data_IF_111055454107
#
_entry.id   IF_111055454107
#
_cell.length_a   1.000
_cell.length_b   1.000
_cell.length_c   1.000
_cell.angle_alpha   90.00
_cell.angle_beta   90.00
_cell.angle_gamma   90.00
#
_symmetry.space_group_name_H-M   'P 1'
#
loop_
_entity.id
_entity.type
_entity.pdbx_description
1 polymer ?
#
# COMPACT_ATOMS: atom_id res chain seq x y z
N UNK A 1 -13.25 16.63 -0.73
CA UNK A 1 -14.47 16.05 0.91
C UNK A 1 -13.27 14.92 1.35
N UNK A 2 -13.67 14.88 2.57
CA UNK A 2 -13.17 13.53 3.43
C UNK A 2 -13.40 12.47 2.55
N UNK A 3 -12.32 11.88 2.25
CA UNK A 3 -12.53 10.24 1.71
C UNK A 3 -13.00 9.48 3.05
N UNK A 4 -14.31 8.80 2.47
CA UNK A 4 -14.80 8.16 3.30
C UNK A 4 -14.55 6.57 3.48
N UNK A 5 -13.69 5.56 3.71
CA UNK A 5 -13.49 4.11 3.67
C UNK A 5 -14.95 3.14 3.74
N UNK A 6 -15.81 3.59 4.77
CA UNK A 6 -16.84 2.81 4.64
C UNK A 6 -17.48 2.70 3.57
N UNK A 7 -17.88 3.82 2.69
CA UNK A 7 -18.07 3.87 1.65
C UNK A 7 -17.68 3.73 0.76
N UNK A 8 -16.50 3.28 0.54
CA UNK A 8 -15.88 2.91 -0.73
C UNK A 8 -14.97 1.77 -0.92
N UNK A 9 -14.33 1.54 0.13
CA UNK A 9 -13.67 0.03 0.38
C UNK A 9 -14.48 -1.18 0.65
N UNK A 10 -14.45 -2.12 -0.15
CA UNK A 10 -15.50 -3.76 0.18
C UNK A 10 -15.73 -3.75 1.73
N UNK A 11 -14.36 -3.86 2.09
CA UNK A 11 -13.69 -4.33 3.35
C UNK A 11 -14.17 -3.91 4.21
N UNK A 12 -14.38 -2.40 4.37
CA UNK A 12 -14.98 -1.73 5.66
C UNK A 12 -15.93 -1.04 5.45
N UNK A 13 -16.72 -1.51 4.35
CA UNK A 13 -18.40 -1.92 4.33
C UNK A 13 -19.13 -2.90 5.26
N UNK A 14 -17.95 -3.87 5.54
CA UNK A 14 -18.39 -5.42 5.91
C UNK A 14 -18.60 -4.59 7.82
N UNK A 15 -19.83 -5.73 8.38
CA UNK A 15 -19.88 -5.45 9.82
C UNK A 15 -18.38 -6.07 10.34
N UNK A 16 -18.51 -5.83 11.74
CA UNK A 16 -17.09 -6.15 12.32
C UNK A 16 -16.94 -7.62 12.78
N UNK A 17 -18.47 -7.97 12.71
CA UNK A 17 -18.28 -10.47 12.66
C UNK A 17 -17.51 -10.42 11.33
N UNK A 18 -18.25 -10.48 10.44
CA UNK A 18 -17.41 -10.00 9.24
C UNK A 18 -16.11 -10.30 8.84
N UNK A 19 -15.79 -8.97 9.08
CA UNK A 19 -14.12 -8.77 9.31
C UNK A 19 -13.25 -9.62 9.82
N UNK A 20 -13.82 -9.99 11.36
CA UNK A 20 -13.30 -10.37 11.97
C UNK A 20 -13.30 -12.30 11.62
N UNK A 21 -14.47 -12.78 10.74
CA UNK A 21 -14.26 -14.10 10.37
C UNK A 21 -13.37 -13.95 8.45
N UNK A 22 -13.38 -13.15 7.71
CA UNK A 22 -12.45 -13.30 6.95
C UNK A 22 -10.86 -13.30 7.78
N UNK A 23 -10.49 -12.53 8.71
CA UNK A 23 -8.95 -12.53 9.30
C UNK A 23 -9.26 -13.86 9.57
N UNK A 24 -9.96 -14.30 10.40
CA UNK A 24 -9.91 -16.05 10.83
C UNK A 24 -9.70 -16.65 10.08
N UNK A 25 -10.02 -16.58 8.49
CA UNK A 25 -10.34 -17.60 7.67
C UNK A 25 -8.97 -17.24 6.66
N UNK A 26 -8.27 -16.11 6.91
CA UNK A 26 -7.06 -16.04 6.40
C UNK A 26 -5.53 -16.62 7.05
N UNK A 27 -5.48 -16.45 8.71
CA UNK A 27 -4.73 -16.81 9.34
C UNK A 27 -5.41 -18.60 9.67
N UNK A 28 -6.48 -19.01 8.95
CA UNK A 28 -6.58 -20.52 9.60
C UNK A 28 -6.07 -21.63 8.27
N UNK A 29 -6.65 -20.46 6.96
CA UNK A 29 -5.35 -20.61 5.61
C UNK A 29 -4.21 -21.03 5.26
N UNK A 30 -3.54 -20.11 5.95
CA UNK A 30 -2.21 -20.12 6.45
C UNK A 30 -1.46 -20.95 7.41
N UNK A 31 -1.94 -21.01 8.26
CA UNK A 31 -2.02 -22.93 9.12
C UNK A 31 -1.84 -23.81 8.24
N UNK A 32 -2.72 -23.97 7.92
CA UNK A 32 -3.01 -25.04 6.61
C UNK A 32 -2.16 -25.30 6.15
N UNK A 33 -1.72 -24.16 5.32
CA UNK A 33 -0.40 -24.25 4.28
C UNK A 33 1.15 -24.42 4.93
N UNK A 34 1.10 -24.04 6.34
CA UNK A 34 1.92 -23.97 7.22
C UNK A 34 2.51 -25.63 7.38
N UNK A 35 1.56 -26.31 7.67
CA UNK A 35 1.70 -27.79 7.98
C UNK A 35 2.73 -28.55 7.13
N UNK A 36 2.25 -28.52 5.61
CA UNK A 36 3.44 -29.43 5.09
C UNK A 36 4.69 -29.07 5.55
N UNK A 37 5.20 -27.78 5.20
CA UNK A 37 6.46 -27.03 5.60
C UNK A 37 7.18 -28.43 6.92
N UNK A 38 5.91 -28.42 8.14
CA UNK A 38 6.70 -28.85 8.99
C UNK A 38 6.85 -30.20 8.99
N UNK A 39 6.40 -30.91 8.11
CA UNK A 39 6.48 -32.32 7.84
C UNK A 39 7.94 -32.59 6.98
N UNK A 40 7.68 -31.64 6.26
CA UNK A 40 9.42 -31.58 5.16
C UNK A 40 10.55 -31.09 6.25
N UNK A 41 10.49 -30.41 6.82
CA UNK A 41 11.63 -30.13 7.57
C UNK A 41 11.88 -30.80 9.08
N UNK A 42 10.83 -31.78 9.67
CA UNK A 42 10.82 -32.67 10.47
C UNK A 42 11.51 -33.88 9.93
N UNK A 43 11.61 -34.49 8.45
CA UNK A 43 11.92 -35.93 8.04
C UNK A 43 13.14 -35.39 7.49
N UNK A 44 13.42 -34.16 6.86
CA UNK A 44 14.84 -33.89 6.85
C UNK A 44 15.70 -33.14 7.32
N UNK A 45 15.20 -32.97 8.63
CA UNK A 45 15.94 -32.35 9.52
C UNK A 45 16.24 -30.81 9.30
N UNK A 46 15.45 -29.93 7.94
CA UNK A 46 16.47 -29.19 7.81
C UNK A 46 15.32 -28.38 8.18
N UNK A 47 15.43 -27.47 8.78
CA UNK A 47 14.23 -26.73 10.30
C UNK A 47 13.88 -25.41 9.39
N UNK A 48 15.29 -25.02 8.32
CA UNK A 48 14.95 -23.87 7.76
C UNK A 48 13.63 -23.64 6.77
N UNK A 49 13.67 -24.81 6.29
CA UNK A 49 12.38 -24.85 5.35
C UNK A 49 10.69 -24.51 6.07
N UNK A 50 11.02 -24.71 7.23
CA UNK A 50 10.17 -24.27 8.28
C UNK A 50 9.88 -22.58 8.12
N UNK A 51 11.00 -22.47 8.67
CA UNK A 51 11.23 -20.75 8.88
C UNK A 51 10.65 -20.16 8.04
N UNK A 52 11.74 -20.43 6.57
CA UNK A 52 11.41 -19.65 5.69
C UNK A 52 9.94 -19.60 4.76
N UNK A 53 9.26 -20.93 4.87
CA UNK A 53 7.57 -20.78 4.77
C UNK A 53 6.78 -19.97 5.57
N UNK A 54 7.08 -20.35 6.51
CA UNK A 54 6.43 -19.20 7.73
C UNK A 54 6.87 -17.40 7.19
N UNK A 55 8.11 -17.09 7.34
CA UNK A 55 8.05 -15.86 6.73
C UNK A 55 7.51 -15.69 5.56
N UNK A 56 7.14 -16.21 4.03
CA UNK A 56 6.60 -16.20 2.83
C UNK A 56 5.11 -16.19 3.13
N UNK A 57 4.79 -16.71 4.16
CA UNK A 57 3.04 -16.67 4.64
C UNK A 57 2.85 -15.37 5.21
N UNK A 58 3.40 -14.81 6.60
CA UNK A 58 2.92 -14.15 7.46
C UNK A 58 3.24 -12.50 6.63
N UNK A 59 4.77 -12.42 5.62
CA UNK A 59 4.01 -11.15 4.55
C UNK A 59 3.27 -11.04 3.86
N UNK A 60 2.81 -12.33 3.45
CA UNK A 60 1.18 -12.01 2.74
C UNK A 60 -0.06 -11.86 3.40
N UNK A 61 -0.12 -12.34 4.93
CA UNK A 61 -1.11 -12.52 5.90
C UNK A 61 -1.40 -11.44 6.61
N UNK A 62 0.10 -10.56 7.24
CA UNK A 62 0.33 -9.39 7.84
C UNK A 62 -0.68 -8.43 7.27
N UNK A 63 -1.16 -7.64 6.34
CA UNK A 63 -1.66 -6.72 5.56
C UNK A 63 -3.23 -7.29 6.03
N UNK A 64 -3.59 -8.54 5.84
CA UNK A 64 -5.04 -8.81 6.21
C UNK A 64 -5.65 -8.53 7.86
N UNK A 65 -4.33 -8.04 8.93
CA UNK A 65 -4.46 -8.15 10.27
C UNK A 65 -4.39 -6.91 10.71
N UNK A 66 -2.85 -6.17 9.83
CA UNK A 66 -2.41 -4.81 10.59
C UNK A 66 -2.93 -3.86 10.02
N UNK A 67 -3.66 -3.87 8.68
CA UNK A 67 -3.85 -2.52 8.39
C UNK A 67 -5.25 -2.32 8.35
N UNK A 68 -6.59 -3.30 9.11
CA UNK A 68 -7.35 -2.79 9.73
C UNK A 68 -7.36 -2.56 11.13
N UNK A 69 -5.82 -3.30 11.50
CA UNK A 69 -6.03 -2.78 12.94
C UNK A 69 -5.54 -1.59 13.24
N UNK A 70 -4.38 -1.17 12.56
CA UNK A 70 -3.92 0.34 12.56
C UNK A 70 -4.80 1.40 11.69
N UNK A 71 -5.78 1.38 10.86
CA UNK A 71 -6.94 1.86 10.59
C UNK A 71 -7.42 2.23 11.67
N UNK A 72 -8.18 1.23 12.32
CA UNK A 72 -9.44 1.01 13.57
C UNK A 72 -8.70 2.50 14.79
N UNK A 73 -7.25 1.89 14.77
CA UNK A 73 -6.43 2.96 15.71
C UNK A 73 -5.98 4.32 15.56
N UNK A 74 -6.38 4.60 14.42
CA UNK A 74 -6.04 5.96 13.54
C UNK A 74 -4.63 6.11 13.02
N UNK A 75 -3.60 5.18 13.46
CA UNK A 75 -2.03 5.18 13.04
C UNK A 75 -2.02 4.83 11.39
N UNK A 76 -2.95 4.36 10.91
CA UNK A 76 -2.92 4.40 8.95
C UNK A 76 -4.36 5.28 8.94
N UNK A 77 -4.45 6.47 7.79
CA UNK A 77 -5.21 7.05 7.40
C UNK A 77 -5.25 7.03 5.81
N UNK A 78 -6.76 6.84 5.21
CA UNK A 78 -6.89 6.59 4.28
C UNK A 78 -7.05 7.97 3.60
N UNK A 79 -6.91 8.51 2.48
CA UNK A 79 -7.12 9.12 1.26
C UNK A 79 -7.72 8.98 0.27
N UNK A 80 -7.61 7.58 -0.02
CA UNK A 80 -8.12 7.18 -1.04
C UNK A 80 -7.56 5.61 -1.07
N UNK A 81 -8.48 4.61 -1.90
CA UNK A 81 -8.69 2.86 -1.85
C UNK A 81 -6.70 2.67 -2.16
N UNK A 82 -6.28 3.79 -2.36
CA UNK A 82 -4.73 2.97 -3.13
C UNK A 82 -3.58 4.27 -2.35
N UNK A 83 -3.55 5.04 -1.85
CA UNK A 83 -3.24 5.89 -0.74
C UNK A 83 -3.13 6.10 0.56
N UNK A 84 -2.65 5.74 1.41
CA UNK A 84 -2.41 5.68 2.88
C UNK A 84 -1.22 6.33 3.39
N UNK A 85 -1.82 7.12 4.59
CA UNK A 85 -0.95 7.79 5.09
C UNK A 85 -0.30 6.89 6.71
N UNK A 86 0.70 7.07 7.51
CA UNK A 86 0.65 6.99 8.74
C UNK A 86 0.20 8.63 9.52
N UNK A 87 -0.25 8.69 10.77
CA UNK A 87 -1.00 9.50 11.23
C UNK A 87 0.52 10.18 11.42
N UNK A 88 0.40 11.80 11.15
CA UNK A 88 1.40 12.55 11.39
C UNK A 88 2.30 12.78 12.72
N UNK A 89 3.75 12.80 12.79
CA UNK A 89 4.27 12.22 13.61
C UNK A 89 5.80 13.46 13.47
N UNK A 90 5.65 14.74 14.38
CA UNK A 90 6.87 15.74 14.40
C UNK A 90 6.94 16.16 12.81
N UNK A 91 5.82 16.53 12.50
CA UNK A 91 5.78 17.29 11.20
C UNK A 91 5.91 16.62 9.86
N UNK A 92 6.07 15.06 10.38
CA UNK A 92 6.37 14.29 9.07
C UNK A 92 5.49 13.58 8.86
N UNK A 93 4.72 12.95 8.00
CA UNK A 93 3.53 12.39 7.27
C UNK A 93 4.27 11.44 6.51
N UNK A 94 3.82 10.08 6.86
CA UNK A 94 4.86 8.63 5.62
C UNK A 94 3.35 8.51 4.62
N UNK A 95 3.71 8.84 3.34
CA UNK A 95 3.31 8.47 2.55
C UNK A 95 2.98 7.30 2.20
N UNK A 96 2.24 5.85 2.00
CA UNK A 96 2.36 4.36 1.65
C UNK A 96 0.86 4.28 0.12
N UNK A 97 1.29 3.31 -0.71
CA UNK A 97 0.60 2.72 -0.77
C UNK A 97 -0.46 1.49 -0.75
N UNK A 98 -1.09 1.33 -1.06
CA UNK A 98 -2.32 0.53 -1.18
C UNK A 98 -1.41 -0.88 -0.79
N UNK A 99 -2.07 -1.81 0.06
CA UNK A 99 -1.52 -2.93 0.65
C UNK A 99 -2.06 -4.23 -0.18
N UNK A 100 -1.44 -5.33 0.12
CA UNK A 100 -2.36 -6.83 -0.65
C UNK A 100 -3.93 -6.09 -0.08
N UNK A 101 -4.50 -5.91 0.86
CA UNK A 101 -5.98 -6.18 1.32
C UNK A 101 -6.83 -5.68 0.44
N UNK A 102 -6.06 -4.41 0.13
CA UNK A 102 -6.65 -3.26 -0.67
C UNK A 102 -6.99 -3.50 -2.04
N UNK A 103 -5.90 -4.46 -2.67
CA UNK A 103 -5.47 -4.92 -3.77
C UNK A 103 -6.50 -6.00 -4.07
N UNK A 104 -7.09 -6.86 -2.55
CA UNK A 104 -7.54 -7.78 -2.56
C UNK A 104 -9.01 -7.61 -2.71
N UNK A 105 -9.70 -6.65 -2.28
CA UNK A 105 -10.92 -6.12 -1.95
C UNK A 105 -11.69 -5.15 -2.72
N UNK A 106 -10.49 -4.41 -3.08
CA UNK A 106 -10.78 -3.43 -3.83
C UNK A 106 -10.84 -3.48 -5.80
N UNK A 107 -9.51 -4.54 -6.25
CA UNK A 107 -10.03 -4.86 -7.32
C UNK A 107 -11.27 -5.63 -8.08
N UNK A 108 -11.38 -4.95 -9.53
CA UNK A 108 -12.28 -5.77 -9.98
C UNK A 108 -11.63 -6.81 -10.59
N UNK A 109 -12.24 -8.09 -10.05
CA UNK A 109 -11.22 -9.01 -11.18
C UNK A 109 -11.72 -9.30 -12.64
N UNK A 110 -12.90 -8.76 -12.84
CA UNK A 110 -13.64 -8.94 -14.34
C UNK A 110 -12.49 -8.06 -15.36
N UNK A 111 -11.92 -7.00 -14.74
CA UNK A 111 -10.84 -6.15 -15.65
C UNK A 111 -9.68 -6.47 -16.28
N UNK A 112 -9.25 -6.23 -16.56
CA UNK A 112 -7.62 -6.20 -17.84
C UNK A 112 -6.95 -5.78 -17.09
N UNK A 113 -5.29 -5.97 -16.89
CA UNK A 113 -4.56 -5.54 -16.32
C UNK A 113 -4.48 -3.84 -16.44
N UNK A 114 -4.59 -3.46 -17.55
CA UNK A 114 -4.39 -2.26 -17.96
C UNK A 114 -5.43 -1.27 -16.64
N UNK A 115 -6.96 -1.88 -17.16
CA UNK A 115 -7.82 -1.00 -16.73
C UNK A 115 -7.84 -0.96 -14.98
N UNK A 116 -7.28 -2.39 -14.24
CA UNK A 116 -6.73 -2.32 -12.92
C UNK A 116 -5.58 -0.83 -12.94
N UNK A 117 -4.70 -1.30 -13.60
CA UNK A 117 -3.43 -0.29 -13.12
C UNK A 117 -3.87 1.13 -13.22
N UNK A 118 -4.80 1.60 -14.17
CA UNK A 118 -5.12 3.15 -14.49
C UNK A 118 -5.92 3.52 -13.01
N UNK A 119 -7.01 2.34 -12.92
CA UNK A 119 -7.79 3.03 -11.72
C UNK A 119 -6.97 2.50 -10.48
N UNK A 120 -5.74 2.11 -10.12
CA UNK A 120 -4.96 1.89 -8.98
C UNK A 120 -4.10 3.40 -9.14
N UNK A 121 -3.38 3.87 -10.28
CA UNK A 121 -3.17 5.56 -10.68
C UNK A 121 -4.14 5.96 -10.19
N UNK A 122 -5.18 6.58 -11.06
CA UNK A 122 -6.24 7.16 -10.41
C UNK A 122 -6.39 6.95 -8.89
N UNK A 123 -6.45 6.01 -8.31
CA UNK A 123 -6.97 6.09 -6.55
C UNK A 123 -5.48 6.72 -6.44
N UNK A 124 -4.37 6.75 -6.48
CA UNK A 124 -2.86 7.56 -5.93
C UNK A 124 -2.95 9.04 -5.98
N UNK A 125 -3.71 9.11 -7.31
CA UNK A 125 -3.84 11.13 -7.62
C UNK A 125 -4.97 11.27 -7.26
N UNK A 126 -6.32 11.05 -6.82
CA UNK A 126 -7.54 11.09 -6.24
C UNK A 126 -7.13 11.23 -4.30
N UNK A 127 -5.98 10.75 -3.98
CA UNK A 127 -5.55 10.08 -2.80
C UNK A 127 -4.80 11.31 -2.25
N UNK A 128 -3.96 11.99 -3.54
CA UNK A 128 -3.30 12.92 -3.34
C UNK A 128 -4.26 14.20 -3.10
N UNK A 129 -5.21 14.24 -4.02
CA UNK A 129 -5.55 15.37 -3.98
C UNK A 129 -6.42 15.81 -2.89
N UNK A 130 -6.79 14.82 -1.98
CA UNK A 130 -7.30 14.60 -0.83
C UNK A 130 -6.82 14.66 0.21
N UNK A 131 -5.39 14.49 0.44
CA UNK A 131 -4.07 15.02 1.04
C UNK A 131 -4.03 15.73 0.85
N UNK A 132 -3.88 16.91 0.17
CA UNK A 132 -3.77 18.11 0.03
C UNK A 132 -5.03 18.88 0.55
N UNK A 133 -5.91 18.37 0.18
CA UNK A 133 -7.14 19.94 0.43
C UNK A 133 -7.34 19.15 2.55
N UNK A 134 -6.61 18.18 2.79
CA UNK A 134 -6.92 17.88 4.40
C UNK A 134 -5.40 18.90 5.01
N UNK A 135 -4.70 18.97 4.04
CA UNK A 135 -3.91 19.58 5.48
C UNK A 135 -3.48 21.21 4.89
N UNK A 136 -4.46 21.60 3.60
CA UNK A 136 -3.97 22.78 3.45
C UNK A 136 -5.30 23.64 4.11
N UNK A 137 -6.49 23.25 4.90
CA UNK A 137 -7.15 24.19 5.49
C UNK A 137 -6.79 23.52 7.12
N UNK A 138 -5.43 22.95 7.58
CA UNK A 138 -4.71 22.96 9.02
C UNK A 138 -4.24 24.42 9.09
N UNK A 139 -4.37 24.92 10.23
CA UNK A 139 -3.35 26.20 10.51
C UNK A 139 -1.62 25.62 10.44
N UNK A 140 -1.09 24.47 10.49
CA UNK A 140 0.50 24.00 10.62
C UNK A 140 0.36 23.68 9.26
N UNK A 141 1.09 24.80 8.09
CA UNK A 141 1.66 24.53 7.01
C UNK A 141 2.86 23.78 7.16
N UNK A 142 3.37 23.23 7.68
CA UNK A 142 5.05 22.94 7.60
C UNK A 142 4.85 21.27 7.83
N UNK A 143 4.41 20.84 7.31
CA UNK A 143 4.05 19.19 7.13
C UNK A 143 5.06 19.24 6.22
N UNK A 144 5.68 18.30 5.96
CA UNK A 144 6.20 17.37 5.68
C UNK A 144 6.04 15.81 4.91
N UNK A 145 5.82 15.27 3.54
CA UNK A 145 5.70 14.35 3.12
C UNK A 145 6.52 13.24 2.53
N UNK A 146 6.70 12.42 3.40
CA UNK A 146 7.77 11.21 2.76
C UNK A 146 7.37 10.06 2.18
N UNK A 147 8.07 9.40 1.77
CA UNK A 147 7.39 8.00 1.10
C UNK A 147 8.51 7.37 0.29
N UNK A 148 8.26 5.98 0.56
CA UNK A 148 9.24 5.56 -1.20
C UNK A 148 8.08 4.35 -1.81
N UNK A 149 8.93 4.20 -3.12
CA UNK A 149 7.84 3.29 -4.16
C UNK A 149 8.70 3.12 -4.69
N UNK A 150 8.17 1.79 -5.88
CA UNK A 150 9.22 0.87 -6.65
C UNK A 150 7.80 1.36 -7.85
N UNK A 151 7.19 1.92 -7.92
CA UNK A 151 5.77 2.02 -8.64
C UNK A 151 5.85 3.44 -9.74
N UNK A 152 6.61 4.57 -9.11
CA UNK A 152 6.65 5.48 -9.78
C UNK A 152 8.00 5.63 -9.87
N UNK A 153 8.72 6.38 -11.38
CA UNK A 153 9.84 6.36 -11.86
C UNK A 153 10.10 8.33 -11.01
N UNK A 154 10.95 8.98 -10.87
CA UNK A 154 11.76 9.86 -10.35
C UNK A 154 11.16 11.24 -11.34
N UNK A 155 10.87 11.37 -12.50
CA UNK A 155 10.42 12.00 -12.94
C UNK A 155 9.21 12.31 -12.92
N UNK A 156 8.08 11.28 -12.97
CA UNK A 156 6.82 11.63 -12.47
C UNK A 156 6.54 11.72 -11.01
N UNK A 157 7.22 11.38 -10.36
CA UNK A 157 7.38 12.12 -8.94
C UNK A 157 7.73 13.30 -8.88
N UNK A 158 8.98 13.94 -9.21
CA UNK A 158 8.98 14.90 -9.90
C UNK A 158 7.94 16.17 -9.96
N UNK A 159 7.17 15.63 -11.44
CA UNK A 159 5.92 16.11 -12.16
C UNK A 159 5.08 16.84 -10.88
N UNK A 160 4.78 15.63 -9.89
CA UNK A 160 3.88 15.69 -8.74
C UNK A 160 4.22 16.90 -7.74
N UNK A 161 5.58 17.49 -7.75
CA UNK A 161 5.83 18.09 -7.36
C UNK A 161 6.61 17.43 -5.67
N UNK A 162 7.27 15.95 -6.01
CA UNK A 162 8.08 15.09 -5.15
C UNK A 162 9.84 15.64 -5.14
N UNK A 163 10.45 16.19 -4.67
CA UNK A 163 11.73 16.22 -4.60
C UNK A 163 12.27 14.72 -3.89
N UNK A 164 13.56 14.09 -4.86
CA UNK A 164 13.76 12.43 -4.98
C UNK A 164 14.66 12.33 -4.05
N UNK A 165 14.74 11.49 -2.98
CA UNK A 165 15.72 11.17 -2.66
C UNK A 165 16.68 10.11 -2.72
N UNK A 166 17.49 9.33 -2.78
CA UNK A 166 18.04 7.95 -2.47
C UNK A 166 17.54 7.49 -1.54
N UNK A 167 17.37 5.91 -1.96
CA UNK A 167 16.94 5.31 -0.68
C UNK A 167 17.68 4.55 -0.18
N UNK A 168 17.39 4.93 1.44
CA UNK A 168 18.44 4.18 2.19
C UNK A 168 18.67 2.67 2.29
N UNK A 169 19.99 1.96 2.92
CA UNK A 169 19.81 0.18 3.24
C UNK A 169 18.86 -0.35 3.95
N UNK A 170 18.58 0.40 5.19
CA UNK A 170 17.12 -0.07 6.04
C UNK A 170 15.68 0.03 5.22
N UNK A 171 15.41 1.07 4.92
CA UNK A 171 14.34 0.53 3.42
C UNK A 171 14.63 0.36 2.58
N UNK A 172 15.55 -0.01 2.18
CA UNK A 172 15.43 -1.19 0.66
C UNK A 172 15.67 -2.55 1.07
N UNK A 173 16.57 -3.18 2.79
CA UNK A 173 16.00 -4.19 3.31
C UNK A 173 14.52 -4.48 3.61
N UNK A 174 13.67 -3.19 4.30
CA UNK A 174 12.50 -3.57 4.73
C UNK A 174 11.33 -3.84 3.33
N UNK A 175 12.04 -3.01 2.59
CA UNK A 175 11.68 -3.30 0.93
C UNK A 175 11.34 -4.79 0.37
N UNK A 176 12.77 -5.24 0.48
CA UNK A 176 13.28 -6.34 0.02
C UNK A 176 12.67 -7.39 1.46
N UNK A 177 12.18 -7.01 2.45
CA UNK A 177 11.38 -8.54 3.09
C UNK A 177 10.29 -8.37 3.14
N UNK A 178 9.22 -7.02 2.50
CA UNK A 178 8.46 -7.61 1.67
C UNK A 178 8.05 -7.62 0.13
N UNK A 179 8.90 -8.74 -0.56
CA UNK A 179 8.93 -8.72 -1.82
C UNK A 179 7.87 -9.43 -2.47
N UNK A 180 7.26 -10.63 -1.47
CA UNK A 180 6.54 -12.01 -2.05
C UNK A 180 4.88 -11.29 -1.77
N UNK A 181 4.83 -9.74 -0.96
CA UNK A 181 3.49 -9.64 -1.10
C UNK A 181 3.88 -8.31 -2.15
N UNK A 182 4.58 -7.65 -2.24
CA UNK A 182 5.14 -6.79 -3.72
C UNK A 182 4.66 -7.55 -4.54
N UNK A 183 5.30 -9.05 -5.08
CA UNK A 183 4.79 -9.74 -5.77
C UNK A 183 3.24 -10.09 -6.02
N UNK A 184 2.82 -10.29 -5.01
CA UNK A 184 1.04 -10.54 -5.50
C UNK A 184 0.48 -9.31 -5.32
N UNK A 185 0.73 -8.59 -4.55
CA UNK A 185 0.61 -7.09 -5.11
C UNK A 185 -0.01 -6.47 -6.74
N UNK A 186 1.37 -6.69 -6.93
CA UNK A 186 2.14 -6.11 -8.32
C UNK A 186 1.12 -7.05 -9.38
N UNK A 187 0.95 -8.39 -8.84
CA UNK A 187 0.43 -9.24 -10.17
C UNK A 187 -1.09 -9.74 -10.31
N UNK A 188 -1.66 -8.96 -8.97
CA UNK A 188 -2.93 -8.53 -9.03
C UNK A 188 -3.37 -7.36 -9.66
N UNK A 189 -2.48 -6.68 -9.65
CA UNK A 189 -2.09 -4.95 -11.05
C UNK A 189 -2.45 -4.82 -12.36
N UNK A 190 -1.74 -6.39 -12.72
CA UNK A 190 -1.06 -6.46 -13.63
C UNK A 190 -2.02 -7.64 -14.20
N UNK A 191 -2.89 -8.14 -13.41
CA UNK A 191 -3.33 -9.97 -13.85
C UNK A 191 -2.48 -10.78 -14.22
N UNK A 192 -1.39 -10.75 -14.27
CA UNK A 192 -0.02 -12.18 -14.70
C UNK A 192 0.74 -12.08 -13.46
N UNK A 193 1.88 -13.05 -13.52
CA UNK A 193 2.93 -12.99 -12.30
C UNK A 193 3.98 -11.69 -13.02
N UNK A 194 3.68 -10.84 -12.00
CA UNK A 194 4.56 -9.56 -12.14
C UNK A 194 5.88 -8.93 -11.10
N UNK A 195 7.04 -9.96 -11.31
CA UNK A 195 8.13 -9.05 -10.47
C UNK A 195 8.37 -8.00 -9.74
N UNK A 196 8.19 -7.34 -8.87
CA UNK A 196 8.40 -5.71 -8.64
C UNK A 196 10.45 -5.88 -8.80
N UNK A 197 10.46 -4.67 -9.42
CA UNK A 197 11.90 -4.21 -9.70
C UNK A 197 12.10 -3.05 -8.93
N UNK A 198 13.11 -3.91 -7.77
CA UNK A 198 12.64 -3.18 -6.26
C UNK A 198 14.44 -2.27 -6.60
N UNK A 199 14.90 -2.34 -7.99
CA UNK A 199 16.45 -1.35 -8.36
C UNK A 199 15.87 0.06 -8.59
N UNK A 200 14.80 -0.45 -9.14
CA UNK A 200 13.48 1.77 -9.84
C UNK A 200 13.06 1.78 -8.08
N UNK A 201 13.31 1.46 -7.35
CA UNK A 201 12.57 2.12 -6.22
C UNK A 201 13.48 3.02 -5.73
N UNK A 202 12.37 4.47 -5.21
CA UNK A 202 13.11 5.79 -4.99
C UNK A 202 12.44 6.09 -3.72
N UNK A 203 13.16 6.54 -3.11
CA UNK A 203 12.73 7.68 -2.08
C UNK A 203 12.13 9.32 -2.64
N UNK A 204 10.89 9.19 -1.40
CA UNK A 204 10.69 11.23 -2.08
C UNK A 204 9.88 11.54 -0.77
N UNK A 205 10.33 13.00 -1.00
CA UNK A 205 9.63 14.43 -0.20
C UNK A 205 8.81 15.35 -0.84
N UNK A 206 8.33 15.73 0.27
CA UNK A 206 7.75 17.29 -0.25
C UNK A 206 6.92 17.92 0.62
N UNK A 207 7.14 19.18 -0.03
CA UNK A 207 6.48 19.98 1.44
C UNK A 207 4.72 20.50 0.90
N UNK A 208 3.80 20.97 1.98
CA UNK A 208 2.62 20.86 1.56
C UNK A 208 2.76 21.96 0.41
N UNK A 209 3.65 23.04 0.49
CA UNK A 209 3.81 24.44 -0.56
C UNK A 209 3.62 23.69 -1.97
N UNK A 210 4.68 22.43 -2.30
CA UNK A 210 5.20 21.93 -2.96
C UNK A 210 3.83 21.33 -3.80
N UNK A 211 2.90 20.48 -3.44
CA UNK A 211 2.26 19.57 -3.55
C UNK A 211 0.93 20.33 -3.89
N UNK A 212 0.78 21.30 -3.07
CA UNK A 212 -0.28 22.70 -3.64
C UNK A 212 -0.20 23.28 -5.16
N UNK A 213 1.35 23.52 -5.18
CA UNK A 213 1.55 24.06 -6.60
C UNK A 213 0.96 23.29 -7.90
N UNK A 214 1.25 21.81 -7.49
CA UNK A 214 0.98 20.45 -8.53
C UNK A 214 -0.35 20.23 -8.44
N UNK A 215 -1.09 20.72 -7.63
CA UNK A 215 -2.10 20.68 -7.43
C UNK A 215 -3.80 20.50 -8.51
N UNK A 216 -3.54 21.36 -9.38
CA UNK A 216 -4.06 21.29 -10.74
C UNK A 216 -3.53 20.58 -11.69
N UNK A 217 -2.43 20.39 -12.07
CA UNK A 217 -2.04 19.09 -12.59
C UNK A 217 -2.17 17.84 -12.17
N UNK A 218 -2.21 17.59 -11.23
CA UNK A 218 -2.74 16.34 -10.25
C UNK A 218 -3.95 16.02 -10.90
N UNK A 219 -5.08 17.16 -10.32
CA UNK A 219 -6.56 16.74 -10.94
C UNK A 219 -6.61 16.60 -11.78
N UNK A 220 -5.92 17.08 -13.26
CA UNK A 220 -6.33 16.51 -14.48
C UNK A 220 -5.46 15.49 -14.95
N UNK A 221 -4.79 14.76 -14.49
CA UNK A 221 -4.00 13.45 -14.48
C UNK A 221 -4.74 12.71 -14.02
N UNK A 222 -5.94 12.91 -12.63
CA UNK A 222 -6.54 12.05 -12.22
C UNK A 222 -8.17 12.04 -13.08
N UNK A 223 -8.31 12.75 -13.46
CA UNK A 223 -9.94 12.89 -14.42
C UNK A 223 -9.12 12.40 -15.76
N UNK A 224 -8.25 12.44 -16.35
CA UNK A 224 -7.69 11.46 -17.38
C UNK A 224 -8.11 9.77 -17.20
N UNK A 225 -8.09 9.61 -15.85
CA UNK A 225 -7.85 8.25 -15.76
C UNK A 225 -9.11 7.57 -15.02
N UNK A 226 -9.75 8.69 -14.96
CA UNK A 226 -11.44 8.22 -14.73
C UNK A 226 -11.89 7.57 -16.01
#
# INVERSE_FOLDING_TARGET
MKFKLENSHPFYQKTEKEKKAIQFKVVAIALLLFMPSLIVAWQTKIFFIAIFFFYLLITIIAPFIDVPTNQKTGRLIYYSNFLITEKEKNGVVKIHGGTLLDYYFVLNFKWNGQQRTNYILQQYLEGLLNLIETYENEENKQVKFTGTTYILNARTAEKLGFKIRKIDGVKLLILSMNYFNLLYSNSMAKRKLAFPNLRKAISFEANLVDLIEKKALIKALSDRLK
#
